data_IF_108787946386
#
_entry.id   IF_108787946386
#
_cell.length_a   1.000
_cell.length_b   1.000
_cell.length_c   1.000
_cell.angle_alpha   90.00
_cell.angle_beta   90.00
_cell.angle_gamma   90.00
#
_symmetry.space_group_name_H-M   'P 1'
#
loop_
_entity.id
_entity.type
_entity.pdbx_description
1 polymer ?
#
# COMPACT_ATOMS: atom_id res chain seq x y z
N UNK A 1 -27.83 61.88 20.04
CA UNK A 1 -26.64 61.01 20.77
C UNK A 1 -26.56 59.47 20.83
N UNK A 2 -27.15 58.71 20.01
CA UNK A 2 -27.36 57.68 20.75
C UNK A 2 -27.38 56.25 19.25
N UNK A 3 -26.81 56.29 18.19
CA UNK A 3 -26.74 55.54 17.14
C UNK A 3 -25.01 55.21 17.09
N UNK A 4 -24.10 55.68 17.45
CA UNK A 4 -22.83 55.26 17.27
C UNK A 4 -22.41 53.80 17.97
N UNK A 5 -23.08 53.79 19.34
CA UNK A 5 -22.83 52.74 20.01
C UNK A 5 -23.51 51.14 19.62
N UNK A 6 -24.32 51.08 18.71
CA UNK A 6 -25.00 50.05 18.13
C UNK A 6 -23.74 49.67 16.42
N UNK A 7 -23.35 50.89 16.48
CA UNK A 7 -22.90 50.48 15.36
C UNK A 7 -21.10 49.59 15.50
N UNK A 8 -20.34 50.42 16.50
CA UNK A 8 -19.72 49.55 16.94
C UNK A 8 -19.26 48.20 17.40
N UNK A 9 -20.52 47.66 18.43
CA UNK A 9 -20.60 46.11 18.87
C UNK A 9 -21.33 45.82 17.90
N UNK A 10 -22.36 45.93 15.97
CA UNK A 10 -22.08 44.72 15.12
C UNK A 10 -20.88 45.04 14.72
N UNK A 11 -20.11 45.99 14.15
CA UNK A 11 -18.94 45.81 13.27
C UNK A 11 -17.77 44.96 14.49
N UNK A 12 -17.71 45.00 15.69
CA UNK A 12 -16.70 44.30 16.71
C UNK A 12 -17.05 42.92 16.26
N UNK A 13 -18.48 42.26 16.69
CA UNK A 13 -18.80 40.93 16.24
C UNK A 13 -18.12 40.52 14.82
N UNK A 14 -18.49 41.41 13.60
CA UNK A 14 -18.51 41.26 12.25
C UNK A 14 -16.95 40.61 12.26
N UNK A 15 -16.06 41.46 12.97
CA UNK A 15 -14.28 41.49 12.70
C UNK A 15 -14.54 39.78 13.58
N UNK A 16 -14.87 39.81 15.12
CA UNK A 16 -14.82 38.67 15.27
C UNK A 16 -15.07 37.48 15.07
N UNK A 17 -15.98 37.51 13.92
CA UNK A 17 -16.97 36.42 13.29
C UNK A 17 -16.05 35.73 11.93
N UNK A 18 -15.38 36.57 11.24
CA UNK A 18 -14.49 37.01 10.38
C UNK A 18 -13.32 36.36 10.61
N UNK A 19 -12.80 37.04 12.20
CA UNK A 19 -11.45 36.32 12.26
C UNK A 19 -11.49 34.74 12.81
N UNK A 20 -12.20 34.58 13.42
CA UNK A 20 -12.79 32.87 13.79
C UNK A 20 -12.86 32.21 12.36
N UNK A 21 -13.70 32.35 10.94
CA UNK A 21 -13.66 31.85 10.31
C UNK A 21 -12.11 31.26 9.33
N UNK A 22 -11.97 32.71 9.67
CA UNK A 22 -10.22 32.85 8.82
C UNK A 22 -9.67 31.96 9.68
N UNK A 23 -9.26 31.52 11.09
CA UNK A 23 -8.65 30.54 11.63
C UNK A 23 -9.02 29.47 11.47
N UNK A 24 -10.45 29.04 11.13
CA UNK A 24 -10.97 27.96 11.37
C UNK A 24 -10.33 27.07 9.60
N UNK A 25 -10.44 27.85 8.59
CA UNK A 25 -10.01 27.52 7.45
C UNK A 25 -8.41 27.57 7.33
N UNK A 26 -7.75 28.21 8.23
CA UNK A 26 -6.12 28.39 8.11
C UNK A 26 -6.19 26.66 9.15
N UNK A 27 -6.44 25.80 10.42
CA UNK A 27 -6.58 25.02 11.16
C UNK A 27 -6.85 23.86 9.69
N UNK A 28 -8.18 24.94 9.11
CA UNK A 28 -8.73 22.99 8.55
C UNK A 28 -8.08 23.29 6.80
N UNK A 29 -6.73 23.70 6.88
CA UNK A 29 -6.16 23.43 5.61
C UNK A 29 -4.79 23.18 6.26
N UNK A 30 -4.53 23.13 7.78
CA UNK A 30 -3.03 22.29 8.22
C UNK A 30 -3.56 20.98 8.40
N UNK A 31 -4.85 20.57 8.95
CA UNK A 31 -5.51 19.52 9.62
C UNK A 31 -6.34 18.40 8.45
N UNK A 32 -6.13 19.43 6.96
CA UNK A 32 -7.43 18.75 6.13
C UNK A 32 -6.27 17.96 5.10
N UNK A 33 -7.06 16.52 4.92
CA UNK A 33 -6.68 15.24 4.48
C UNK A 33 -6.63 15.50 2.87
N UNK A 34 -6.28 16.73 2.22
CA UNK A 34 -5.69 17.02 1.08
C UNK A 34 -4.42 17.46 0.49
N UNK A 35 -2.79 17.51 1.56
CA UNK A 35 -1.95 17.94 1.10
C UNK A 35 -1.06 16.99 0.78
N UNK A 36 -0.38 15.99 1.92
CA UNK A 36 0.97 15.41 1.79
C UNK A 36 1.05 14.13 2.65
N UNK A 37 0.02 14.04 3.99
CA UNK A 37 0.10 12.93 4.70
C UNK A 37 -0.65 11.84 3.55
N UNK A 38 -1.52 12.46 3.45
CA UNK A 38 -2.21 10.97 2.50
C UNK A 38 -1.69 10.19 1.14
N UNK A 39 -0.63 11.20 0.45
CA UNK A 39 0.49 10.61 -0.21
C UNK A 39 1.51 9.79 0.31
N UNK A 40 2.20 9.88 1.42
CA UNK A 40 3.27 9.85 2.28
C UNK A 40 2.51 8.10 3.00
N UNK A 41 1.59 8.27 2.99
CA UNK A 41 0.93 7.11 3.20
C UNK A 41 0.83 5.99 2.29
N UNK A 42 0.34 6.80 1.24
CA UNK A 42 -0.03 5.75 0.02
C UNK A 42 1.22 4.85 -0.81
N UNK A 43 2.39 6.12 -0.39
CA UNK A 43 3.81 5.64 -0.99
C UNK A 43 4.78 4.69 -0.13
N UNK A 44 4.15 4.40 1.21
CA UNK A 44 4.51 4.09 1.87
C UNK A 44 4.04 2.47 1.87
N UNK A 45 2.79 2.15 1.31
CA UNK A 45 2.02 1.25 1.20
C UNK A 45 1.98 0.80 -0.10
N UNK A 46 2.48 1.65 -0.86
CA UNK A 46 3.15 1.17 -2.60
C UNK A 46 4.31 0.69 -2.33
N UNK A 47 5.29 1.15 -2.15
CA UNK A 47 6.58 0.13 -1.43
C UNK A 47 6.59 -1.23 -1.19
N UNK A 48 5.72 -1.58 0.07
CA UNK A 48 5.40 -2.50 0.49
C UNK A 48 4.95 -3.60 -0.05
N UNK A 49 3.35 -3.08 -0.70
CA UNK A 49 3.20 -3.67 -1.98
C UNK A 49 4.08 -4.19 -3.04
N UNK A 50 4.85 -3.55 -3.51
CA UNK A 50 6.03 -3.72 -4.56
C UNK A 50 6.94 -4.78 -3.83
N UNK A 51 7.29 -4.81 -2.53
CA UNK A 51 8.35 -5.73 -2.47
C UNK A 51 7.80 -7.00 -2.43
N UNK A 52 6.16 -7.01 -2.03
CA UNK A 52 5.47 -8.38 -1.65
C UNK A 52 5.02 -9.07 -3.01
N UNK A 53 4.82 -8.15 -4.10
CA UNK A 53 4.50 -8.36 -5.49
C UNK A 53 5.93 -8.91 -6.26
N UNK A 54 6.94 -8.83 -5.57
CA UNK A 54 8.18 -8.83 -6.40
C UNK A 54 8.75 -10.53 -5.77
N UNK A 55 8.71 -10.88 -4.71
CA UNK A 55 8.81 -11.96 -3.24
C UNK A 55 7.22 -13.04 -3.87
N UNK A 56 6.20 -12.72 -4.51
CA UNK A 56 5.56 -13.55 -5.06
C UNK A 56 5.50 -14.18 -6.60
N UNK A 57 6.45 -12.80 -7.27
CA UNK A 57 6.33 -13.00 -8.61
C UNK A 57 7.61 -14.31 -8.67
N UNK A 58 8.25 -13.93 -7.88
CA UNK A 58 9.94 -15.18 -8.17
C UNK A 58 9.33 -16.30 -7.38
N UNK A 59 8.37 -16.43 -6.25
CA UNK A 59 7.92 -17.94 -6.04
C UNK A 59 7.24 -18.38 -7.14
N UNK A 60 6.40 -17.72 -7.85
CA UNK A 60 5.90 -18.06 -8.92
C UNK A 60 6.61 -18.89 -10.14
N UNK A 61 7.85 -17.84 -10.03
CA UNK A 61 8.49 -18.22 -11.45
C UNK A 61 9.20 -19.54 -11.03
N UNK A 62 9.93 -19.90 -9.24
CA UNK A 62 10.65 -21.15 -9.25
C UNK A 62 9.38 -22.49 -9.16
N UNK A 63 8.04 -22.00 -9.04
CA UNK A 63 6.97 -23.36 -9.00
C UNK A 63 6.99 -23.27 -10.59
N UNK A 64 7.05 -22.93 -10.88
CA UNK A 64 6.90 -22.83 -12.72
C UNK A 64 8.31 -23.69 -13.30
N UNK A 65 8.85 -23.22 -12.67
CA UNK A 65 10.54 -23.65 -13.22
C UNK A 65 10.79 -25.57 -12.65
N UNK A 66 9.98 -25.87 -11.32
CA UNK A 66 9.42 -26.92 -10.77
C UNK A 66 8.59 -27.52 -11.75
N UNK A 67 7.83 -27.26 -11.96
CA UNK A 67 6.58 -28.02 -12.73
C UNK A 67 6.94 -28.05 -14.52
N UNK A 68 8.02 -27.37 -14.99
CA UNK A 68 8.39 -27.26 -16.15
C UNK A 68 9.21 -28.57 -16.31
N UNK A 69 10.25 -28.44 -15.06
CA UNK A 69 11.21 -29.70 -15.03
C UNK A 69 10.37 -31.17 -14.06
N UNK A 70 9.54 -31.10 -13.83
CA UNK A 70 9.05 -32.12 -13.70
C UNK A 70 8.26 -32.52 -14.88
N UNK A 71 7.41 -31.33 -15.38
CA UNK A 71 6.75 -31.91 -17.10
C UNK A 71 7.51 -33.04 -17.91
N UNK A 72 6.73 -34.09 -18.45
CA UNK A 72 7.67 -35.37 -18.96
C UNK A 72 8.81 -35.16 -20.16
N UNK A 73 8.67 -33.73 -20.59
CA UNK A 73 9.70 -33.47 -21.83
C UNK A 73 11.50 -33.62 -21.16
N UNK A 74 11.25 -33.09 -19.96
CA UNK A 74 12.90 -33.29 -18.96
C UNK A 74 12.50 -34.24 -17.79
N UNK A 75 11.55 -34.93 -17.44
CA UNK A 75 11.72 -35.48 -16.49
C UNK A 75 11.77 -37.27 -17.43
N UNK A 76 13.13 -37.76 -17.75
CA UNK A 76 13.72 -39.49 -17.68
C UNK A 76 13.26 -39.77 -17.06
N UNK A 77 11.89 -40.81 -17.26
CA UNK A 77 11.12 -41.60 -16.60
C UNK A 77 11.79 -42.95 -16.21
N UNK A 78 12.42 -42.96 -16.75
CA UNK A 78 13.70 -44.74 -16.89
C UNK A 78 14.92 -44.20 -15.87
N UNK A 79 15.24 -43.00 -15.66
CA UNK A 79 16.06 -42.26 -14.69
C UNK A 79 15.66 -42.54 -13.05
N UNK A 80 13.82 -42.03 -13.59
CA UNK A 80 13.65 -42.14 -11.84
C UNK A 80 13.02 -43.86 -11.66
N UNK A 81 12.89 -44.43 -12.97
CA UNK A 81 12.45 -45.78 -12.03
C UNK A 81 14.10 -46.43 -12.08
N UNK A 82 14.82 -46.29 -12.56
CA UNK A 82 16.40 -46.90 -12.93
C UNK A 82 16.85 -46.53 -10.78
N UNK A 83 16.82 -45.10 -10.36
CA UNK A 83 16.82 -44.46 -9.05
C UNK A 83 16.03 -45.40 -7.90
N UNK A 84 14.80 -45.06 -8.55
CA UNK A 84 13.48 -46.13 -7.24
C UNK A 84 14.20 -47.19 -6.98
N UNK A 85 14.41 -48.32 -8.33
CA UNK A 85 14.89 -49.68 -8.34
C UNK A 85 16.41 -49.74 -7.25
N UNK A 86 17.39 -48.40 -7.43
CA UNK A 86 18.28 -48.45 -6.90
C UNK A 86 18.30 -48.10 -5.29
N UNK A 87 17.15 -47.29 -5.04
CA UNK A 87 16.54 -47.05 -3.41
C UNK A 87 15.96 -48.31 -2.98
N UNK A 88 14.71 -48.33 -3.24
CA UNK A 88 14.15 -49.89 -2.85
C UNK A 88 14.60 -51.03 -3.12
N UNK A 89 16.13 -51.02 -3.20
CA UNK A 89 17.05 -52.42 -3.35
C UNK A 89 16.16 -53.69 -4.24
N UNK A 90 15.48 -53.13 -4.89
CA UNK A 90 14.73 -54.51 -5.94
C UNK A 90 15.55 -55.05 -6.97
N UNK A 91 16.72 -55.03 -6.74
CA UNK A 91 17.88 -55.89 -7.49
C UNK A 91 18.37 -56.38 -6.34
N UNK A 92 18.03 -57.88 -5.98
CA UNK A 92 18.68 -58.85 -5.61
C UNK A 92 18.38 -60.21 -7.06
#
# INVERSE_FOLDING_TARGET
MRTSMRTGVCDFVYFTVMFLLASYFMFASVQGDFGLFRRLQIEAELIALEGERDRLTREVSALENKTRRLSGTYLDLDLLDSQARDVLGLIR
#
